data_IF_977574935156
#
_entry.id   IF_977574935156
#
_cell.length_a   1.000
_cell.length_b   1.000
_cell.length_c   1.000
_cell.angle_alpha   90.00
_cell.angle_beta   90.00
_cell.angle_gamma   90.00
#
_symmetry.space_group_name_H-M   'P 1'
#
loop_
_entity.id
_entity.type
_entity.pdbx_description
1 polymer ?
#
# COMPACT_ATOMS: atom_id res chain seq x y z
N UNK A 1 -24.38 2.68 1.88
CA UNK A 1 -24.64 1.73 2.01
C UNK A 1 -23.01 0.82 2.24
N UNK A 2 -22.89 -0.84 2.62
CA UNK A 2 -21.98 -1.48 2.95
C UNK A 2 -21.01 -0.91 1.50
N UNK A 3 -21.05 -1.11 0.71
CA UNK A 3 -20.08 -1.03 -0.47
C UNK A 3 -19.24 0.25 -0.26
N UNK A 4 -20.24 1.40 0.61
CA UNK A 4 -19.22 2.69 0.59
C UNK A 4 -18.51 2.31 1.97
N UNK A 5 -18.51 1.89 3.03
CA UNK A 5 -18.44 1.64 4.36
C UNK A 5 -16.93 1.11 3.79
N UNK A 6 -17.01 -0.31 3.05
CA UNK A 6 -15.79 -0.94 2.80
C UNK A 6 -14.61 0.10 1.93
N UNK A 7 -15.07 0.66 1.41
CA UNK A 7 -14.60 1.47 -0.11
C UNK A 7 -13.38 2.59 1.33
N UNK A 8 -15.08 3.03 1.87
CA UNK A 8 -14.11 4.05 2.67
C UNK A 8 -12.69 3.48 3.96
N UNK A 9 -13.40 2.41 4.75
CA UNK A 9 -12.30 1.37 5.58
C UNK A 9 -10.53 0.61 4.25
N UNK A 10 -10.90 0.48 3.18
CA UNK A 10 -9.74 0.55 2.55
C UNK A 10 -8.92 1.77 2.27
N UNK A 11 -9.68 3.35 1.92
CA UNK A 11 -8.83 4.16 1.62
C UNK A 11 -8.35 4.98 3.15
N UNK A 12 -8.55 4.54 4.25
CA UNK A 12 -8.13 4.95 5.33
C UNK A 12 -7.57 3.92 5.91
N UNK A 13 -7.34 2.89 5.82
CA UNK A 13 -6.59 1.83 6.28
C UNK A 13 -5.42 1.19 5.22
N UNK A 14 -5.42 1.52 3.82
CA UNK A 14 -4.60 1.05 3.18
C UNK A 14 -3.02 1.62 3.01
N UNK A 15 -2.15 0.20 3.80
CA UNK A 15 -0.60 0.95 3.33
C UNK A 15 -0.09 1.57 2.09
N UNK A 16 -0.71 1.39 1.08
CA UNK A 16 -0.68 1.57 -0.15
C UNK A 16 -0.57 2.99 -0.56
N UNK A 17 -1.79 3.68 0.05
CA UNK A 17 -2.43 4.67 -0.25
C UNK A 17 -1.38 5.73 0.66
N UNK A 18 -1.19 5.12 2.30
CA UNK A 18 -0.17 6.00 3.16
C UNK A 18 1.13 6.00 2.51
N UNK A 19 1.78 5.29 1.73
CA UNK A 19 2.91 5.30 1.31
C UNK A 19 3.28 5.96 -0.43
N UNK A 20 1.53 6.29 -0.62
CA UNK A 20 1.91 7.70 -2.06
C UNK A 20 1.21 8.69 -1.28
N UNK A 21 1.05 9.21 -0.55
CA UNK A 21 0.61 10.31 0.72
C UNK A 21 2.06 10.47 0.89
N UNK A 22 2.83 9.96 1.30
CA UNK A 22 3.74 10.37 2.14
C UNK A 22 4.92 10.41 0.84
N UNK A 23 4.92 10.31 -0.43
CA UNK A 23 5.51 10.82 -1.68
C UNK A 23 5.31 11.83 -1.91
N UNK A 24 4.09 12.06 -1.81
CA UNK A 24 3.74 13.50 -1.95
C UNK A 24 4.14 14.60 -0.71
N UNK A 25 4.08 14.42 0.67
CA UNK A 25 4.91 14.74 1.52
C UNK A 25 6.33 15.21 1.17
N UNK A 26 6.65 14.08 0.96
CA UNK A 26 8.44 14.37 0.54
C UNK A 26 8.41 15.02 -0.85
N UNK A 27 7.74 15.37 -1.80
CA UNK A 27 7.80 16.34 -2.92
C UNK A 27 7.66 17.28 -2.43
N UNK A 28 6.74 17.73 -1.71
CA UNK A 28 6.23 19.00 -1.36
C UNK A 28 7.48 19.79 -0.33
N UNK A 29 7.93 18.83 0.39
CA UNK A 29 8.96 19.05 1.57
C UNK A 29 10.22 19.56 0.32
N UNK A 30 10.66 18.65 -0.54
CA UNK A 30 11.58 19.18 -1.41
C UNK A 30 10.99 20.41 -2.06
N UNK A 31 10.08 20.59 -2.42
CA UNK A 31 9.82 22.24 -3.01
C UNK A 31 10.26 23.25 -2.19
N UNK A 32 9.13 23.20 -1.46
CA UNK A 32 9.65 24.16 0.12
C UNK A 32 11.01 24.03 -0.15
N UNK A 33 11.78 23.26 0.31
CA UNK A 33 13.10 23.14 0.68
C UNK A 33 13.81 23.85 -0.78
N UNK A 34 13.66 23.37 -1.69
CA UNK A 34 13.82 24.64 -3.24
C UNK A 34 13.38 26.19 -3.23
N UNK A 35 12.49 26.72 -2.41
CA UNK A 35 12.04 28.20 -2.32
C UNK A 35 12.64 28.59 -1.40
N UNK A 36 13.56 28.06 -0.51
CA UNK A 36 14.93 29.24 -0.31
C UNK A 36 16.24 29.11 -0.75
N UNK A 37 16.39 28.17 -1.56
CA UNK A 37 17.78 28.23 -2.25
C UNK A 37 18.14 29.81 -2.14
N UNK A 38 17.71 30.61 -2.72
CA UNK A 38 18.14 31.99 -3.20
C UNK A 38 18.00 32.96 -1.34
N UNK A 39 17.37 32.01 -0.55
CA UNK A 39 17.41 33.12 0.50
C UNK A 39 18.89 33.45 1.00
N UNK A 40 18.99 34.39 2.13
CA UNK A 40 20.44 34.89 2.34
C UNK A 40 20.75 33.77 4.00
N UNK A 41 21.53 33.01 3.96
CA UNK A 41 22.01 32.18 4.71
C UNK A 41 22.99 32.44 5.74
N UNK A 42 22.88 33.26 7.01
CA UNK A 42 23.70 33.27 8.09
C UNK A 42 23.97 31.65 8.26
N UNK A 43 24.91 31.88 8.80
CA UNK A 43 26.16 30.79 9.19
C UNK A 43 26.78 30.99 11.00
N UNK A 44 26.77 30.52 11.99
CA UNK A 44 27.48 30.76 12.90
C UNK A 44 28.11 29.22 13.37
N UNK A 45 29.44 29.39 13.57
CA UNK A 45 30.21 27.59 13.84
C UNK A 45 30.87 28.67 15.12
N UNK A 46 31.45 27.70 15.80
CA UNK A 46 31.98 27.43 17.03
C UNK A 46 32.80 26.16 17.74
N UNK A 47 34.05 26.23 17.64
CA UNK A 47 35.04 24.96 17.87
C UNK A 47 36.23 25.41 19.41
N UNK A 48 35.92 24.64 19.88
CA UNK A 48 37.00 24.72 20.66
C UNK A 48 38.22 23.43 20.46
N UNK A 49 39.42 23.43 20.43
CA UNK A 49 40.27 22.44 20.26
C UNK A 49 41.46 22.78 21.45
N UNK A 50 41.60 21.30 22.34
CA UNK A 50 43.03 21.29 23.19
C UNK A 50 44.08 20.21 21.88
N UNK A 51 45.01 20.90 21.93
CA UNK A 51 45.77 20.00 21.37
C UNK A 51 47.35 20.23 21.93
N UNK A 52 47.81 18.86 21.69
CA UNK A 52 49.54 18.62 22.41
C UNK A 52 50.14 18.73 21.00
N UNK A 53 51.12 20.18 20.93
CA UNK A 53 52.05 19.84 19.50
C UNK A 53 53.21 19.13 19.86
N UNK A 54 53.83 18.67 18.99
CA UNK A 54 55.09 17.90 18.43
C UNK A 54 56.24 18.64 19.20
N UNK A 55 57.25 18.11 19.76
CA UNK A 55 58.59 19.04 20.45
C UNK A 55 59.51 19.29 18.93
N UNK A 56 59.38 17.97 17.78
CA UNK A 56 60.01 17.67 16.95
C UNK A 56 59.21 18.07 15.34
N UNK A 57 58.48 18.99 15.63
CA UNK A 57 57.82 19.48 14.78
C UNK A 57 58.21 20.50 14.13
N UNK A 58 57.39 21.42 12.69
CA UNK A 58 58.01 22.61 12.16
C UNK A 58 57.39 23.92 12.88
N UNK A 59 56.37 23.63 14.46
CA UNK A 59 56.24 24.69 14.98
C UNK A 59 57.18 24.96 15.90
N UNK A 60 57.75 26.13 16.51
CA UNK A 60 58.87 26.49 17.21
C UNK A 60 58.91 26.83 18.53
N UNK A 61 59.52 27.19 19.53
CA UNK A 61 59.52 27.06 20.71
C UNK A 61 58.51 28.58 20.77
N UNK A 62 57.62 29.01 21.40
CA UNK A 62 57.32 28.39 23.22
C UNK A 62 56.06 27.52 22.71
N UNK A 63 55.69 27.07 21.69
CA UNK A 63 54.72 26.48 21.28
C UNK A 63 55.26 24.83 21.15
N UNK A 64 56.08 24.24 20.89
CA UNK A 64 56.82 23.11 20.65
C UNK A 64 56.69 22.33 21.99
N UNK A 65 56.30 20.94 22.03
CA UNK A 65 56.02 19.79 23.18
C UNK A 65 54.83 20.30 24.28
N UNK A 66 53.92 21.52 23.92
CA UNK A 66 53.42 22.27 25.00
C UNK A 66 51.77 21.93 24.64
N UNK A 67 50.90 21.92 25.14
CA UNK A 67 49.51 21.65 25.38
C UNK A 67 48.71 23.13 25.30
N UNK A 68 48.33 23.58 23.77
CA UNK A 68 47.31 24.64 23.94
C UNK A 68 45.80 24.26 23.59
N UNK A 69 45.12 25.39 24.29
CA UNK A 69 43.64 25.62 23.93
C UNK A 69 43.59 26.53 23.06
N UNK A 70 43.00 26.67 22.05
CA UNK A 70 42.35 26.98 20.48
C UNK A 70 40.67 27.38 20.30
N UNK A 71 40.33 28.24 20.57
CA UNK A 71 39.20 28.47 20.06
C UNK A 71 39.13 29.74 18.88
N UNK A 72 37.87 29.05 18.23
CA UNK A 72 37.30 29.88 16.98
C UNK A 72 36.70 30.34 16.77
N UNK A 73 35.56 31.51 16.72
CA UNK A 73 34.08 31.53 16.21
C UNK A 73 34.18 32.26 14.95
N UNK A 74 33.45 31.67 14.25
CA UNK A 74 32.85 32.08 12.79
C UNK A 74 31.84 32.78 12.33
N UNK A 75 30.96 33.84 11.88
CA UNK A 75 30.07 33.85 11.35
C UNK A 75 30.47 33.96 9.93
N UNK A 76 29.24 33.69 9.05
CA UNK A 76 29.43 33.83 7.44
C UNK A 76 28.29 34.14 6.90
N UNK A 77 28.33 35.08 6.20
CA UNK A 77 26.93 35.24 4.94
C UNK A 77 26.70 34.89 3.88
N UNK A 78 26.47 33.66 3.24
CA UNK A 78 26.39 33.74 2.00
C UNK A 78 24.79 33.73 1.33
N UNK A 79 24.82 34.32 0.21
CA UNK A 79 23.41 34.98 -0.83
C UNK A 79 24.01 34.53 -2.47
N UNK A 80 22.88 34.02 -2.57
CA UNK A 80 23.51 34.20 -4.31
C UNK A 80 22.17 34.29 -5.16
N UNK A 81 22.00 35.40 -5.36
CA UNK A 81 20.99 35.97 -6.04
C UNK A 81 20.64 35.11 -7.94
N UNK A 82 19.45 35.52 -8.29
CA UNK A 82 19.06 34.66 -8.93
C UNK A 82 19.12 35.64 -10.58
N UNK A 83 20.33 35.83 -11.06
CA UNK A 83 20.50 36.48 -11.92
C UNK A 83 19.78 35.90 -13.47
N UNK A 84 19.63 34.80 -13.62
CA UNK A 84 19.48 33.55 -15.06
C UNK A 84 18.27 32.77 -14.29
N UNK A 85 17.45 32.70 -13.39
CA UNK A 85 16.16 32.14 -13.49
C UNK A 85 16.72 30.53 -12.92
N UNK A 86 18.16 30.36 -12.63
CA UNK A 86 18.07 28.88 -12.34
C UNK A 86 17.70 28.24 -10.99
N UNK A 87 17.32 29.39 -10.15
CA UNK A 87 16.78 28.65 -8.62
C UNK A 87 15.59 28.97 -9.05
N UNK A 88 14.65 29.75 -9.76
CA UNK A 88 13.33 29.64 -9.85
C UNK A 88 12.82 28.48 -11.19
N UNK A 89 13.61 28.37 -11.93
CA UNK A 89 12.90 26.95 -13.01
C UNK A 89 13.44 25.87 -11.93
N UNK A 90 14.44 25.57 -11.20
CA UNK A 90 14.68 24.23 -10.28
C UNK A 90 13.22 24.12 -9.18
N UNK A 91 12.86 25.63 -8.64
CA UNK A 91 11.32 25.56 -7.98
C UNK A 91 10.33 25.14 -8.68
N UNK A 92 10.18 25.47 -9.92
CA UNK A 92 9.31 25.62 -10.98
C UNK A 92 9.30 23.69 -11.31
N UNK A 93 10.51 23.41 -11.33
CA UNK A 93 10.42 21.78 -11.53
C UNK A 93 10.25 21.00 -10.31
N UNK A 94 10.55 21.30 -8.94
CA UNK A 94 10.29 20.68 -7.77
C UNK A 94 8.68 20.99 -7.32
N UNK A 95 8.21 22.07 -7.50
CA UNK A 95 6.56 22.61 -7.51
C UNK A 95 6.15 21.26 -8.87
N UNK A 96 6.36 21.18 -10.03
CA UNK A 96 5.32 20.29 -10.63
C UNK A 96 5.81 18.80 -10.26
N UNK A 97 6.99 18.51 -9.81
CA UNK A 97 6.74 17.19 -9.45
C UNK A 97 5.85 16.75 -7.91
N UNK A 98 5.89 18.12 -6.90
CA UNK A 98 4.72 17.77 -5.87
C UNK A 98 3.43 17.90 -6.60
N UNK A 99 3.37 18.53 -7.25
CA UNK A 99 1.84 18.44 -8.37
C UNK A 99 1.86 17.01 -9.08
N UNK A 100 2.76 16.24 -9.50
CA UNK A 100 2.55 15.19 -9.79
C UNK A 100 2.57 13.99 -8.92
N UNK A 101 3.15 14.60 -7.72
CA UNK A 101 2.91 13.18 -6.38
C UNK A 101 1.91 12.91 -5.89
N UNK A 102 1.10 14.30 -6.05
CA UNK A 102 -0.52 14.74 -5.54
C UNK A 102 -1.18 14.20 -6.32
N UNK A 103 -1.66 14.23 -7.91
CA UNK A 103 -2.29 13.35 -9.12
C UNK A 103 -1.99 12.25 -8.55
N UNK A 104 -0.68 11.55 -8.24
CA UNK A 104 -0.94 10.13 -8.15
C UNK A 104 -1.42 9.43 -7.25
N UNK A 105 -1.12 10.08 -6.29
CA UNK A 105 -1.96 10.05 -4.66
C UNK A 105 -3.58 9.65 -5.30
N UNK A 106 -4.30 11.04 -6.02
CA UNK A 106 -5.24 10.75 -6.06
C UNK A 106 -5.55 9.76 -7.33
N UNK A 107 -5.13 9.22 -7.91
CA UNK A 107 -5.30 8.26 -9.10
C UNK A 107 -5.01 7.10 -8.15
N UNK A 108 -4.00 6.67 -7.11
CA UNK A 108 -3.86 5.53 -6.32
C UNK A 108 -5.49 5.00 -5.47
N UNK A 109 -5.89 6.55 -4.93
CA UNK A 109 -6.96 6.34 -4.57
C UNK A 109 -8.35 5.55 -5.10
N UNK A 110 -8.26 6.87 -6.25
CA UNK A 110 -9.22 5.92 -7.55
C UNK A 110 -9.84 4.89 -7.61
N UNK A 111 -8.21 3.95 -7.77
CA UNK A 111 -7.83 2.80 -8.52
C UNK A 111 -8.27 2.00 -7.21
N UNK A 112 -7.48 1.93 -6.36
CA UNK A 112 -8.61 1.24 -5.16
C UNK A 112 -9.67 1.30 -4.77
N UNK A 113 -10.29 2.60 -4.75
CA UNK A 113 -11.87 2.27 -4.44
C UNK A 113 -12.73 1.58 -5.50
N UNK A 114 -12.14 1.54 -6.91
CA UNK A 114 -12.78 0.43 -8.08
C UNK A 114 -12.08 -0.67 -7.78
N UNK A 115 -10.91 -1.30 -7.48
CA UNK A 115 -10.65 -2.52 -7.05
C UNK A 115 -11.36 -3.18 -5.94
N UNK A 116 -11.57 -2.24 -4.93
CA UNK A 116 -13.01 -2.93 -3.88
C UNK A 116 -14.03 -2.98 -4.22
N UNK A 117 -14.59 -2.15 -5.26
CA UNK A 117 -16.25 -2.31 -6.15
C UNK A 117 -16.25 -3.66 -6.74
N UNK A 118 -15.57 -3.52 -7.79
CA UNK A 118 -15.31 -4.84 -8.31
C UNK A 118 -15.29 -6.15 -7.73
N UNK A 119 -14.44 -6.73 -6.86
CA UNK A 119 -13.80 -7.22 -5.83
C UNK A 119 -15.65 -7.55 -5.26
N UNK A 120 -16.06 -6.63 -4.67
CA UNK A 120 -17.30 -6.46 -3.94
C UNK A 120 -18.63 -7.12 -4.97
N UNK A 121 -18.64 -6.55 -6.13
CA UNK A 121 -19.59 -7.53 -7.10
C UNK A 121 -19.23 -8.41 -7.75
N UNK A 122 -17.74 -9.06 -7.46
CA UNK A 122 -17.51 -10.49 -8.20
C UNK A 122 -18.15 -11.20 -6.96
N UNK A 123 -17.60 -11.00 -5.77
CA UNK A 123 -18.10 -11.96 -4.24
C UNK A 123 -19.81 -11.73 -4.82
N UNK A 124 -20.33 -10.64 -4.98
CA UNK A 124 -22.13 -10.61 -4.85
C UNK A 124 -22.47 -11.68 -5.86
N UNK A 125 -21.62 -11.80 -7.13
CA UNK A 125 -21.86 -13.16 -7.94
C UNK A 125 -21.94 -14.77 -7.42
N UNK A 126 -20.51 -14.54 -6.72
CA UNK A 126 -19.91 -16.20 -6.19
C UNK A 126 -20.79 -15.97 -5.75
N UNK A 127 -21.45 -15.73 -4.83
CA UNK A 127 -21.87 -16.03 -3.55
C UNK A 127 -23.96 -16.52 -4.53
N UNK A 128 -24.47 -15.80 -5.41
CA UNK A 128 -25.13 -15.95 -6.07
C UNK A 128 -25.16 -17.37 -6.94
N UNK A 129 -24.55 -17.50 -7.52
CA UNK A 129 -23.85 -18.73 -8.04
C UNK A 129 -23.98 -19.87 -7.71
N UNK A 130 -23.38 -19.87 -6.09
CA UNK A 130 -23.04 -20.93 -5.22
C UNK A 130 -24.41 -21.34 -4.43
N UNK A 131 -25.61 -20.21 -4.40
CA UNK A 131 -27.06 -20.45 -3.90
C UNK A 131 -27.70 -21.03 -5.50
N UNK A 132 -27.46 -20.83 -6.25
CA UNK A 132 -27.94 -21.71 -7.94
C UNK A 132 -27.50 -23.33 -7.43
N UNK A 133 -26.27 -23.46 -7.13
CA UNK A 133 -25.44 -24.52 -7.11
C UNK A 133 -25.90 -25.76 -5.97
N UNK A 134 -26.13 -25.02 -4.94
CA UNK A 134 -26.79 -25.79 -3.84
C UNK A 134 -28.54 -26.14 -4.05
N UNK A 135 -28.60 -25.27 -4.90
CA UNK A 135 -30.52 -25.78 -5.15
C UNK A 135 -30.76 -26.39 -6.26
N UNK A 136 -29.24 -26.63 -7.32
CA UNK A 136 -29.10 -27.97 -8.24
C UNK A 136 -28.76 -28.82 -7.54
N UNK A 137 -28.33 -29.11 -6.62
CA UNK A 137 -27.61 -30.12 -5.44
C UNK A 137 -28.88 -30.48 -4.96
N UNK A 138 -29.94 -29.93 -4.82
CA UNK A 138 -31.38 -30.37 -4.17
C UNK A 138 -32.53 -31.02 -5.15
N UNK A 139 -32.05 -30.16 -6.16
CA UNK A 139 -33.23 -30.74 -6.93
C UNK A 139 -32.71 -32.23 -7.74
N UNK A 140 -30.97 -32.53 -7.72
CA UNK A 140 -30.50 -33.65 -8.12
C UNK A 140 -30.64 -34.96 -6.97
N UNK A 141 -30.81 -34.56 -5.48
CA UNK A 141 -30.95 -35.26 -4.53
C UNK A 141 -32.41 -35.92 -5.04
N UNK A 142 -33.50 -35.51 -5.10
CA UNK A 142 -34.99 -35.18 -5.52
C UNK A 142 -34.70 -36.24 -6.31
N UNK A 143 -34.05 -35.92 -7.45
CA UNK A 143 -34.69 -36.87 -8.70
C UNK A 143 -33.86 -38.48 -8.56
N UNK A 144 -32.75 -38.43 -7.92
CA UNK A 144 -32.05 -39.64 -7.30
C UNK A 144 -33.03 -40.23 -6.47
N UNK A 145 -33.58 -39.72 -5.58
CA UNK A 145 -34.75 -40.66 -4.21
C UNK A 145 -35.64 -40.95 -5.10
N UNK A 146 -36.15 -40.28 -6.48
CA UNK A 146 -37.40 -40.49 -7.05
C UNK A 146 -36.83 -41.91 -8.02
N UNK A 147 -35.80 -41.65 -8.42
CA UNK A 147 -35.11 -42.92 -9.77
C UNK A 147 -34.90 -44.07 -8.87
N UNK A 148 -34.12 -44.25 -7.36
CA UNK A 148 -34.71 -45.50 -6.21
C UNK A 148 -36.12 -45.64 -5.71
N UNK A 149 -36.86 -45.21 -5.80
CA UNK A 149 -38.11 -45.80 -5.56
C UNK A 149 -39.10 -46.48 -6.67
N UNK A 150 -38.62 -45.53 -7.88
CA UNK A 150 -39.08 -46.11 -9.40
C UNK A 150 -38.61 -47.44 -9.60
N UNK A 151 -37.35 -47.77 -9.59
CA UNK A 151 -36.43 -48.47 -9.57
C UNK A 151 -36.57 -49.98 -8.87
N UNK A 152 -37.40 -49.36 -7.35
CA UNK A 152 -37.39 -50.64 -6.44
C UNK A 152 -38.48 -51.33 -6.81
N UNK A 153 -40.02 -50.13 -7.04
CA UNK A 153 -41.23 -50.48 -8.00
C UNK A 153 -41.07 -51.73 -9.68
N UNK A 154 -39.73 -51.31 -9.91
CA UNK A 154 -39.22 -52.36 -11.05
C UNK A 154 -39.86 -51.55 -12.56
N UNK A 155 -40.30 -50.15 -12.08
CA UNK A 155 -40.11 -49.07 -13.23
C UNK A 155 -39.44 -48.62 -13.82
N UNK A 156 -37.86 -48.64 -13.44
CA UNK A 156 -36.92 -48.51 -13.95
C UNK A 156 -35.65 -49.07 -14.16
N UNK A 157 -34.91 -48.98 -14.35
CA UNK A 157 -33.75 -49.57 -14.59
C UNK A 157 -31.98 -49.48 -13.76
N UNK A 158 -31.50 -50.40 -13.71
CA UNK A 158 -30.21 -50.22 -12.67
C UNK A 158 -29.76 -48.98 -13.45
N UNK A 159 -29.59 -48.65 -14.63
CA UNK A 159 -28.92 -47.90 -15.43
C UNK A 159 -29.31 -46.35 -15.04
N UNK A 160 -30.43 -46.15 -15.08
CA UNK A 160 -30.67 -44.65 -14.87
C UNK A 160 -30.74 -44.29 -13.44
N UNK A 161 -30.77 -45.48 -12.41
CA UNK A 161 -30.53 -45.25 -11.01
C UNK A 161 -28.91 -44.66 -10.93
N UNK A 162 -27.84 -45.54 -11.75
CA UNK A 162 -26.62 -44.82 -11.93
C UNK A 162 -26.32 -43.72 -12.33
N UNK A 163 -27.06 -43.24 -13.59
CA UNK A 163 -26.65 -41.87 -13.84
C UNK A 163 -27.02 -40.98 -12.81
N UNK A 164 -28.59 -41.12 -11.99
CA UNK A 164 -28.60 -40.52 -11.51
C UNK A 164 -27.52 -39.99 -10.02
N UNK A 165 -27.19 -40.76 -9.72
CA UNK A 165 -26.01 -41.32 -8.81
C UNK A 165 -24.89 -40.30 -9.46
N UNK A 166 -24.36 -40.56 -10.18
CA UNK A 166 -23.43 -40.06 -10.95
C UNK A 166 -23.16 -38.59 -11.26
N UNK A 167 -24.36 -37.90 -11.20
CA UNK A 167 -25.01 -36.76 -11.42
C UNK A 167 -24.59 -35.49 -10.01
N UNK A 168 -24.60 -36.77 -8.46
CA UNK A 168 -23.89 -36.29 -7.48
C UNK A 168 -22.97 -35.17 -6.98
N UNK A 169 -21.86 -36.02 -7.22
CA UNK A 169 -20.64 -35.76 -7.02
C UNK A 169 -19.80 -34.48 -7.70
N UNK A 170 -20.66 -34.30 -8.82
CA UNK A 170 -20.37 -33.31 -9.99
C UNK A 170 -20.52 -32.30 -9.41
N UNK A 171 -22.34 -32.06 -8.63
CA UNK A 171 -23.08 -30.95 -8.35
C UNK A 171 -22.13 -30.71 -6.87
N UNK A 172 -21.91 -31.34 -6.21
CA UNK A 172 -20.56 -31.09 -4.82
C UNK A 172 -19.03 -30.13 -5.01
N UNK A 173 -18.90 -30.94 -6.18
CA UNK A 173 -17.73 -30.09 -6.46
C UNK A 173 -17.94 -28.70 -7.04
N UNK A 174 -18.54 -29.03 -8.23
CA UNK A 174 -18.55 -27.42 -8.43
C UNK A 174 -19.64 -26.15 -6.97
N UNK A 175 -19.75 -26.79 -6.21
CA UNK A 175 -20.44 -26.04 -4.73
C UNK A 175 -18.74 -25.90 -4.23
N UNK A 176 -17.85 -26.49 -3.75
CA UNK A 176 -16.79 -26.65 -3.41
C UNK A 176 -15.49 -25.64 -4.03
N UNK A 177 -15.50 -25.71 -5.53
CA UNK A 177 -15.09 -24.82 -6.17
C UNK A 177 -15.27 -23.34 -6.07
N UNK A 178 -16.84 -23.13 -6.09
CA UNK A 178 -17.07 -22.05 -5.86
C UNK A 178 -16.83 -21.50 -4.40
N UNK A 179 -16.81 -22.54 -3.39
CA UNK A 179 -16.93 -22.05 -2.11
C UNK A 179 -15.38 -21.36 -1.46
N UNK A 180 -14.30 -22.20 -2.48
CA UNK A 180 -12.40 -21.73 -2.26
C UNK A 180 -12.91 -20.39 -3.62
N UNK A 181 -13.44 -19.99 -4.59
CA UNK A 181 -13.28 -18.95 -5.12
C UNK A 181 -14.41 -17.66 -4.30
N UNK A 182 -15.04 -17.72 -3.56
CA UNK A 182 -15.60 -17.23 -2.66
C UNK A 182 -14.38 -16.77 -1.72
N UNK A 183 -14.08 -17.58 -1.08
CA UNK A 183 -12.94 -17.36 0.11
C UNK A 183 -11.36 -16.71 -0.58
N UNK A 184 -10.65 -16.97 -1.74
CA UNK A 184 -10.26 -16.28 -2.44
C UNK A 184 -10.26 -15.03 -2.84
N UNK A 185 -12.03 -14.75 -2.91
CA UNK A 185 -12.08 -13.44 -3.36
C UNK A 185 -12.24 -12.22 -2.21
N UNK A 186 -12.57 -12.98 -0.91
CA UNK A 186 -12.92 -11.80 0.80
C UNK A 186 -11.54 -11.93 0.61
N UNK A 187 -10.17 -12.43 0.58
CA UNK A 187 -8.56 -11.94 1.43
C UNK A 187 -8.38 -10.51 0.38
N UNK A 188 -8.19 -10.33 -0.50
CA UNK A 188 -7.98 -8.90 -1.22
C UNK A 188 -9.12 -8.02 -0.62
N UNK A 189 -10.29 -8.21 -0.39
CA UNK A 189 -11.17 -6.94 0.14
C UNK A 189 -10.62 -6.96 1.92
N UNK A 190 -9.96 -8.39 2.71
CA UNK A 190 -9.93 -7.67 3.76
C UNK A 190 -8.32 -7.02 4.31
N UNK A 191 -7.76 -6.95 3.30
CA UNK A 191 -6.08 -6.90 3.52
C UNK A 191 -6.40 -5.21 3.44
N UNK A 192 -6.51 -4.24 2.85
CA UNK A 192 -6.73 -3.20 2.58
C UNK A 192 -7.94 -2.46 3.94
N UNK A 193 -8.80 -3.40 4.31
CA UNK A 193 -9.20 -2.77 5.43
C UNK A 193 -8.46 -3.50 6.93
N UNK A 194 -7.74 -4.29 7.12
CA UNK A 194 -6.81 -4.70 8.17
C UNK A 194 -6.59 -3.32 8.61
N UNK A 195 -6.92 -3.10 9.71
CA UNK A 195 -5.76 -1.99 10.51
C UNK A 195 -4.49 -2.63 10.84
N UNK A 196 -3.66 -1.58 9.92
CA UNK A 196 -2.15 -1.86 10.67
C UNK A 196 -1.71 -2.04 11.70
N UNK A 197 -1.48 -2.91 12.49
CA UNK A 197 -1.08 -3.46 13.70
C UNK A 197 -0.70 -1.70 14.82
N UNK A 198 -0.85 -1.44 15.55
CA UNK A 198 -0.94 -0.42 16.40
C UNK A 198 0.79 -0.74 16.54
N UNK A 199 1.51 0.00 16.47
CA UNK A 199 2.86 -0.35 17.02
C UNK A 199 2.64 -0.01 18.63
N UNK A 200 2.83 -0.80 19.75
CA UNK A 200 2.14 -0.50 20.96
C UNK A 200 3.66 -0.19 21.27
N UNK A 201 4.17 0.98 21.88
CA UNK A 201 5.32 1.83 22.60
C UNK A 201 5.62 1.28 23.65
#
# INVERSE_FOLDING_TARGET
TQLNQLVNQALTGSPSLAASNARFEKAAALAAASSTASDIRGTLSADATRQRYTANGMIPAPIAGNIYNSANVQAGLSWAPDFFGKHSAELQSALGQARAAKADSAAAATQLAAQVARSYVALARLIAQRDVAERTLGQRQSLLNLSEQRTKAGLDSQVELTQAQAGMPEARTQIEMLNEQITLTRRPIAVPCAQAPQAQK
#
